data_IF_535060617964
#
_entry.id   IF_535060617964
#
_cell.length_a   1.000
_cell.length_b   1.000
_cell.length_c   1.000
_cell.angle_alpha   90.00
_cell.angle_beta   90.00
_cell.angle_gamma   90.00
#
_symmetry.space_group_name_H-M   'P 1'
#
loop_
_entity.id
_entity.type
_entity.pdbx_description
1 polymer ?
#
# COMPACT_ATOMS: atom_id res chain seq x y z
N UNK A 1 -1.47 -10.10 22.93
CA UNK A 1 0.34 -10.07 21.86
C UNK A 1 0.43 -8.59 22.66
N UNK A 2 1.82 -8.88 22.54
CA UNK A 2 2.48 -7.25 23.15
C UNK A 2 2.91 -6.09 22.46
N UNK A 3 2.89 -5.15 23.37
CA UNK A 3 3.00 -3.88 22.04
C UNK A 3 4.08 -4.22 21.50
N UNK A 4 5.31 -4.54 21.85
CA UNK A 4 6.61 -4.84 21.62
C UNK A 4 7.20 -5.45 20.54
N UNK A 5 6.48 -6.47 20.16
CA UNK A 5 6.10 -7.29 18.97
C UNK A 5 5.77 -6.45 17.63
N UNK A 6 4.73 -6.20 18.34
CA UNK A 6 4.22 -5.06 16.62
C UNK A 6 5.37 -4.08 16.19
N UNK A 7 5.65 -3.18 17.23
CA UNK A 7 6.81 -2.08 17.12
C UNK A 7 8.23 -2.99 16.42
N UNK A 8 8.38 -3.82 16.64
CA UNK A 8 9.54 -4.35 15.80
C UNK A 8 9.31 -5.07 14.53
N UNK A 9 8.25 -5.23 14.36
CA UNK A 9 7.50 -5.86 12.68
C UNK A 9 7.65 -4.89 12.17
N UNK A 10 6.87 -3.34 12.79
CA UNK A 10 6.85 -2.14 11.81
C UNK A 10 8.40 -1.55 11.57
N UNK A 11 9.09 -1.75 12.13
CA UNK A 11 10.21 -1.26 12.05
C UNK A 11 11.47 -2.21 11.42
N UNK A 12 10.77 -3.42 11.60
CA UNK A 12 11.54 -4.15 9.99
C UNK A 12 10.93 -3.93 8.75
N UNK A 13 9.92 -3.37 8.65
CA UNK A 13 8.89 -3.56 7.18
C UNK A 13 9.40 -2.00 7.01
N UNK A 14 9.72 -0.72 7.87
CA UNK A 14 9.84 0.64 7.25
C UNK A 14 11.76 -0.05 6.98
N UNK A 15 12.44 -0.38 7.67
CA UNK A 15 13.68 -0.56 7.36
C UNK A 15 14.09 -1.05 5.72
N UNK A 16 13.13 -2.84 5.46
CA UNK A 16 13.08 -3.07 3.98
C UNK A 16 12.51 -2.21 3.02
N UNK A 17 11.53 -1.01 3.64
CA UNK A 17 11.32 -0.44 2.59
C UNK A 17 12.05 0.97 1.77
N UNK A 18 12.49 1.23 2.98
CA UNK A 18 13.52 2.36 2.78
C UNK A 18 15.02 1.55 1.89
N UNK A 19 15.57 0.25 1.89
CA UNK A 19 16.39 -0.49 1.46
C UNK A 19 15.86 -0.49 0.10
N UNK A 20 14.58 -0.63 -0.31
CA UNK A 20 14.14 -0.74 -1.82
C UNK A 20 13.86 0.53 -2.08
N UNK A 21 14.10 1.55 -1.79
CA UNK A 21 13.72 2.62 -1.96
C UNK A 21 12.19 2.81 -2.35
N UNK A 22 11.96 2.63 -1.68
CA UNK A 22 10.07 2.75 -1.98
C UNK A 22 9.71 3.86 -0.27
N UNK A 23 9.15 5.11 -1.30
CA UNK A 23 9.09 5.70 -0.09
C UNK A 23 7.62 5.74 0.66
N UNK A 24 7.49 4.38 1.28
CA UNK A 24 6.74 3.92 2.01
C UNK A 24 6.95 3.66 3.67
N UNK A 25 6.08 3.95 4.34
CA UNK A 25 5.81 3.76 5.98
C UNK A 25 4.61 2.92 5.56
N UNK A 26 5.82 1.49 6.80
CA UNK A 26 4.41 0.72 7.34
C UNK A 26 3.38 1.14 8.02
N UNK A 27 2.28 1.16 7.66
CA UNK A 27 1.28 1.62 8.58
C UNK A 27 -0.02 0.65 7.97
N UNK A 28 -1.61 0.90 8.72
CA UNK A 28 -2.37 0.10 8.49
C UNK A 28 -3.43 0.66 6.99
N UNK A 29 -3.24 1.94 7.06
CA UNK A 29 -3.40 2.86 5.79
C UNK A 29 -3.13 2.46 4.55
N UNK A 30 -1.55 2.14 4.57
CA UNK A 30 -0.79 1.87 3.33
C UNK A 30 -0.67 0.39 3.14
N UNK A 31 -1.29 -0.26 3.76
CA UNK A 31 -1.18 -1.38 3.75
C UNK A 31 -2.65 -2.16 2.68
N UNK A 32 -3.57 -1.45 3.35
CA UNK A 32 -4.92 -1.48 3.28
C UNK A 32 -4.98 -0.79 1.88
N UNK A 33 -4.54 0.26 1.34
CA UNK A 33 -3.91 0.56 -0.31
C UNK A 33 -3.56 -0.20 -1.16
N UNK A 34 -1.92 -1.15 -0.67
CA UNK A 34 -1.72 -2.16 -1.41
C UNK A 34 -2.45 -2.90 -1.53
N UNK A 35 -3.36 -3.46 -0.71
CA UNK A 35 -3.94 -4.42 -0.73
C UNK A 35 -5.12 -4.35 -2.05
N UNK A 36 -5.93 -3.25 -2.08
CA UNK A 36 -6.78 -2.63 -2.96
C UNK A 36 -6.47 -3.06 -4.41
N UNK A 37 -4.36 -1.77 -4.57
CA UNK A 37 -4.30 -1.72 -5.94
C UNK A 37 -3.88 -3.31 -6.40
N UNK A 38 -3.46 -4.58 -5.46
CA UNK A 38 -3.57 -5.97 -6.01
C UNK A 38 -4.59 -6.07 -6.21
N UNK A 39 -6.05 -6.18 -5.84
CA UNK A 39 -6.83 -6.74 -5.91
C UNK A 39 -7.41 -6.00 -7.21
N UNK A 40 -7.26 -5.08 -7.38
CA UNK A 40 -7.55 -4.26 -8.58
C UNK A 40 -6.79 -4.69 -10.08
N UNK A 41 -5.30 -4.80 -9.74
CA UNK A 41 -4.61 -5.78 -10.81
C UNK A 41 -4.98 -7.17 -10.86
N UNK A 42 -5.64 -7.80 -10.29
CA UNK A 42 -5.73 -9.50 -9.98
C UNK A 42 -7.44 -9.11 -11.08
N UNK A 43 -8.53 -8.32 -10.65
CA UNK A 43 -9.54 -7.63 -11.18
C UNK A 43 -9.48 -7.70 -13.11
N UNK A 44 -8.06 -7.01 -13.06
CA UNK A 44 -7.82 -6.38 -14.61
C UNK A 44 -7.31 -7.54 -15.23
N UNK A 45 -6.38 -8.59 -14.52
CA UNK A 45 -5.24 -9.54 -15.47
C UNK A 45 -4.25 -8.69 -15.55
N UNK A 46 -3.38 -7.91 -14.41
CA UNK A 46 -2.43 -6.98 -14.70
C UNK A 46 -2.29 -6.55 -15.75
N UNK A 47 -3.52 -6.11 -16.65
CA UNK A 47 -4.09 -5.03 -17.95
C UNK A 47 -4.67 -3.95 -17.53
N UNK A 48 -4.23 -2.98 -18.64
CA UNK A 48 -5.38 -1.51 -18.26
C UNK A 48 -4.13 -0.44 -17.60
N UNK A 49 -4.69 0.25 -17.26
CA UNK A 49 -4.26 1.64 -16.74
C UNK A 49 -4.68 1.63 -15.76
N UNK A 50 -3.55 2.66 -14.81
CA UNK A 50 -3.45 2.80 -13.32
C UNK A 50 -5.07 2.90 -12.68
N UNK A 51 -5.78 4.00 -13.89
CA UNK A 51 -7.04 4.26 -13.37
C UNK A 51 -7.87 2.93 -13.57
N UNK A 52 -7.83 2.35 -14.46
CA UNK A 52 -9.03 0.91 -14.50
C UNK A 52 -8.16 -0.11 -13.52
N UNK A 53 -7.42 -0.21 -12.88
CA UNK A 53 -7.05 -0.62 -12.06
C UNK A 53 -7.72 -0.45 -10.34
N UNK A 54 -7.92 1.15 -10.59
CA UNK A 54 -8.32 1.75 -9.29
C UNK A 54 -9.80 1.28 -9.42
N UNK A 55 -10.43 1.66 -10.58
CA UNK A 55 -11.54 1.52 -11.20
C UNK A 55 -12.06 0.23 -10.53
N UNK A 56 -11.60 -0.71 -10.65
CA UNK A 56 -11.79 -2.14 -10.39
C UNK A 56 -11.16 -3.00 -9.17
N UNK A 57 -10.40 -2.25 -8.20
CA UNK A 57 -10.57 -2.39 -6.70
C UNK A 57 -11.41 -2.15 -5.86
N UNK A 58 -11.76 -2.91 -5.03
CA UNK A 58 -12.85 -2.57 -4.17
C UNK A 58 -12.60 -1.47 -3.04
N UNK A 59 -12.31 -0.63 -3.33
CA UNK A 59 -11.48 0.08 -2.41
C UNK A 59 -13.00 1.13 -2.27
N UNK A 60 -13.23 1.09 -0.84
CA UNK A 60 -14.27 1.91 -0.49
C UNK A 60 -13.57 3.61 -0.22
N UNK A 61 -14.63 4.36 -0.60
CA UNK A 61 -14.14 5.92 -1.10
C UNK A 61 -13.29 7.06 -0.64
N UNK A 62 -12.57 6.10 0.06
CA UNK A 62 -11.21 6.99 0.66
C UNK A 62 -10.21 7.65 -0.56
N UNK A 63 -10.28 9.09 -0.86
CA UNK A 63 -10.16 10.05 -1.68
C UNK A 63 -8.53 9.66 -2.09
N UNK A 64 -7.66 8.83 -1.31
CA UNK A 64 -6.56 8.70 -1.32
C UNK A 64 -6.43 7.30 -2.23
N UNK A 65 -5.44 7.69 -3.18
CA UNK A 65 -4.57 6.70 -4.38
C UNK A 65 -3.32 5.39 -3.28
N UNK A 66 -3.08 4.55 -4.03
CA UNK A 66 -1.55 4.19 -3.27
C UNK A 66 -1.19 5.35 -3.80
N UNK A 67 -0.55 5.71 -4.92
CA UNK A 67 -0.36 6.76 -5.68
C UNK A 67 0.35 8.00 -4.62
N UNK A 68 -0.25 8.44 -3.67
CA UNK A 68 -0.74 9.44 -2.53
C UNK A 68 0.37 9.21 -1.80
N UNK A 69 0.59 7.75 -1.47
CA UNK A 69 1.87 7.27 -0.15
C UNK A 69 2.91 7.23 -0.96
N UNK A 70 2.88 7.17 -2.25
CA UNK A 70 4.21 6.75 -3.05
C UNK A 70 4.88 8.31 -3.30
N UNK A 71 4.19 9.22 -3.52
CA UNK A 71 4.19 10.65 -3.57
C UNK A 71 4.52 11.39 -2.54
N UNK A 72 4.10 10.89 -0.94
CA UNK A 72 4.14 11.98 0.44
C UNK A 72 5.14 11.16 1.32
N UNK A 73 4.79 9.76 0.96
CA UNK A 73 5.79 9.27 1.92
C UNK A 73 7.18 8.93 2.50
N UNK A 74 7.42 10.52 2.58
CA UNK A 74 9.09 10.70 3.06
C UNK A 74 8.73 11.85 3.98
#
# INVERSE_FOLDING_TARGET
MSHAYTLSQQNHWNNRSEQWKLPLYFSKLVLHHIKHFVDGMLSTGFSGTLTDIYRESLQDRDRRTLSHFLTHGN
#
